data_IF_948937740239
#
_entry.id   IF_948937740239
#
_cell.length_a   1.000
_cell.length_b   1.000
_cell.length_c   1.000
_cell.angle_alpha   90.00
_cell.angle_beta   90.00
_cell.angle_gamma   90.00
#
_symmetry.space_group_name_H-M   'P 1'
#
loop_
_entity.id
_entity.type
_entity.pdbx_description
1 polymer ?
#
# COMPACT_ATOMS: atom_id res chain seq x y z
N UNK A 1 -6.90 0.93 18.77
CA UNK A 1 -7.21 1.01 17.13
C UNK A 1 -7.71 1.86 16.74
N UNK A 2 -7.15 2.82 15.47
CA UNK A 2 -7.62 3.47 14.55
C UNK A 2 -7.39 3.28 12.93
N UNK A 3 -8.11 3.43 12.07
CA UNK A 3 -7.88 3.82 10.70
C UNK A 3 -7.88 4.87 10.24
N UNK A 4 -7.04 5.60 10.44
CA UNK A 4 -6.79 6.69 9.52
C UNK A 4 -7.34 6.77 8.46
N UNK A 5 -8.36 7.63 7.86
CA UNK A 5 -9.06 7.97 6.31
C UNK A 5 -8.34 8.76 6.00
N UNK A 6 -7.32 9.95 6.52
CA UNK A 6 -6.41 11.17 6.11
C UNK A 6 -4.89 9.94 5.22
N UNK A 7 -4.83 10.90 4.28
CA UNK A 7 -3.43 10.19 3.59
C UNK A 7 -1.95 9.85 4.47
N UNK A 8 -1.86 9.11 4.27
CA UNK A 8 -0.57 8.58 5.47
C UNK A 8 0.70 9.40 5.19
N UNK A 9 0.59 10.16 4.37
CA UNK A 9 1.63 11.18 4.27
C UNK A 9 1.93 12.45 5.65
N UNK A 10 0.42 12.25 6.03
CA UNK A 10 0.32 13.66 6.84
C UNK A 10 0.81 13.06 8.56
N UNK A 11 1.03 11.21 8.77
CA UNK A 11 1.67 10.47 9.90
C UNK A 11 2.91 11.26 9.27
N UNK A 12 3.08 11.15 11.63
CA UNK A 12 4.60 11.07 11.51
C UNK A 12 4.90 9.25 11.79
N UNK A 13 6.23 9.76 12.19
CA UNK A 13 6.72 7.93 12.13
C UNK A 13 6.00 7.33 13.57
N UNK A 14 5.44 7.76 14.14
CA UNK A 14 4.29 6.80 15.26
C UNK A 14 3.55 5.99 14.93
N UNK A 15 2.82 7.68 14.66
CA UNK A 15 1.48 7.40 13.86
C UNK A 15 1.09 6.54 12.60
N UNK A 16 2.50 6.76 11.43
CA UNK A 16 3.00 5.38 10.55
C UNK A 16 2.65 3.84 10.73
N UNK A 17 3.97 3.68 11.55
CA UNK A 17 3.59 2.25 12.14
C UNK A 17 3.15 2.00 13.61
N UNK A 18 2.20 2.83 14.05
CA UNK A 18 1.07 2.41 14.72
C UNK A 18 -0.12 1.95 13.95
N UNK A 19 -0.62 3.07 13.14
CA UNK A 19 -1.60 2.71 11.65
C UNK A 19 -0.87 1.32 10.81
N UNK A 20 0.14 1.06 10.88
CA UNK A 20 0.18 -0.87 10.03
C UNK A 20 -0.01 -1.28 11.09
N UNK A 21 0.32 -1.72 12.62
CA UNK A 21 -0.22 -2.46 13.42
C UNK A 21 -1.43 -2.12 13.54
N UNK A 22 -2.16 -1.63 13.97
CA UNK A 22 -3.70 -1.20 13.59
C UNK A 22 -4.52 -1.77 12.59
N UNK A 23 -3.99 -1.46 11.14
CA UNK A 23 -4.52 -2.24 10.26
C UNK A 23 -4.21 -3.46 10.42
N UNK A 24 -3.00 -4.23 10.45
CA UNK A 24 -3.41 -5.90 10.52
C UNK A 24 -4.20 -6.24 11.70
N UNK A 25 -4.53 -5.49 12.80
CA UNK A 25 -5.02 -5.86 13.67
C UNK A 25 -6.78 -5.76 12.91
N UNK A 26 -6.92 -4.93 12.27
CA UNK A 26 -8.06 -4.53 11.86
C UNK A 26 -8.48 -5.89 10.64
N UNK A 27 -7.47 -6.18 10.04
CA UNK A 27 -7.57 -6.92 9.01
C UNK A 27 -7.92 -9.00 9.45
N UNK A 28 -7.20 -9.22 10.92
CA UNK A 28 -7.09 -10.24 11.29
C UNK A 28 -8.89 -10.02 12.58
N UNK A 29 -9.09 -8.75 12.68
CA UNK A 29 -10.66 -8.93 13.02
C UNK A 29 -11.39 -9.13 12.32
N UNK A 30 -11.37 -8.23 11.15
CA UNK A 30 -12.42 -8.59 10.14
C UNK A 30 -12.20 -10.05 9.23
N UNK A 31 -11.18 -10.80 9.18
CA UNK A 31 -10.46 -12.14 9.07
C UNK A 31 -11.70 -13.22 10.24
N UNK A 32 -12.00 -12.81 11.55
CA UNK A 32 -12.59 -13.93 12.24
C UNK A 32 -11.38 -14.18 13.04
N UNK A 33 -9.95 -13.83 12.83
CA UNK A 33 -9.05 -14.27 13.53
C UNK A 33 -8.96 -14.19 15.40
N UNK A 34 -9.17 -13.43 15.53
CA UNK A 34 -9.71 -12.59 16.94
C UNK A 34 -10.58 -13.16 18.20
N UNK A 35 -9.96 -13.31 19.25
CA UNK A 35 -11.06 -13.82 20.13
C UNK A 35 -11.88 -12.40 20.58
N UNK A 36 -11.20 -11.78 21.07
CA UNK A 36 -11.62 -10.16 21.36
C UNK A 36 -11.60 -9.20 20.66
N UNK A 37 -11.80 -7.88 21.10
CA UNK A 37 -12.12 -6.86 20.14
C UNK A 37 -12.66 -6.48 18.61
N UNK A 38 -13.65 -7.47 18.53
CA UNK A 38 -14.62 -7.65 17.64
C UNK A 38 -15.53 -6.82 17.08
N UNK A 39 -15.76 -5.75 17.99
CA UNK A 39 -17.03 -4.52 17.87
C UNK A 39 -16.39 -3.20 17.51
N UNK A 40 -15.28 -3.47 16.91
CA UNK A 40 -14.43 -1.80 16.93
C UNK A 40 -15.31 -0.89 15.51
N UNK A 41 -15.85 0.42 16.10
CA UNK A 41 -17.11 0.83 15.09
C UNK A 41 -16.32 1.22 13.97
N UNK A 42 -15.12 1.84 13.90
CA UNK A 42 -14.60 2.39 12.38
C UNK A 42 -14.70 0.61 11.34
N UNK A 43 -15.02 -0.52 11.89
CA UNK A 43 -14.30 -1.63 10.52
C UNK A 43 -16.14 -1.51 10.28
N UNK A 44 -17.14 -0.71 10.39
CA UNK A 44 -18.69 -1.06 9.92
C UNK A 44 -18.42 -0.34 9.01
N UNK A 45 -17.62 0.58 8.30
CA UNK A 45 -17.50 1.04 6.99
C UNK A 45 -16.87 -0.25 6.06
N UNK A 46 -16.09 -0.82 6.44
CA UNK A 46 -15.00 -2.53 6.00
C UNK A 46 -16.18 -3.18 6.04
N UNK A 47 -16.98 -3.83 6.81
CA UNK A 47 -17.87 -4.43 7.16
C UNK A 47 -18.80 -4.26 5.87
N UNK A 48 -19.09 -3.38 5.50
CA UNK A 48 -20.54 -2.71 4.44
C UNK A 48 -19.65 -3.12 3.14
N UNK A 49 -18.49 -2.76 2.89
CA UNK A 49 -17.91 -2.99 1.90
C UNK A 49 -17.67 -4.36 0.76
N UNK A 50 -18.52 -4.62 -0.23
CA UNK A 50 -18.84 -6.09 -0.70
C UNK A 50 -17.36 -6.85 -0.90
N UNK A 51 -16.34 -6.35 -0.62
CA UNK A 51 -15.15 -6.94 -0.90
C UNK A 51 -14.09 -6.56 0.23
N UNK A 52 -14.48 -6.95 1.30
CA UNK A 52 -13.72 -6.62 2.48
C UNK A 52 -12.47 -6.62 2.86
N UNK A 53 -12.06 -7.85 2.17
CA UNK A 53 -10.27 -8.57 2.40
C UNK A 53 -10.08 -7.45 1.06
N UNK A 54 -10.15 -7.39 0.32
CA UNK A 54 -9.51 -6.81 -1.04
C UNK A 54 -9.59 -4.95 -0.28
N UNK A 55 -10.21 -4.33 0.44
CA UNK A 55 -10.57 -3.17 0.67
C UNK A 55 -9.18 -3.08 1.72
N UNK A 56 -9.38 -4.02 2.74
CA UNK A 56 -8.19 -3.77 4.11
C UNK A 56 -7.20 -3.96 2.90
N UNK A 57 -6.72 -4.88 1.90
CA UNK A 57 -5.48 -4.80 1.15
C UNK A 57 -4.77 -3.36 1.04
N UNK A 58 -6.00 -3.25 0.31
CA UNK A 58 -5.26 -1.36 -0.61
C UNK A 58 -5.11 -0.62 0.66
N UNK A 59 -6.09 -0.52 1.99
CA UNK A 59 -5.58 -0.11 2.81
C UNK A 59 -4.05 -0.25 3.14
N UNK A 60 -3.88 -1.15 3.66
CA UNK A 60 -2.14 -1.63 4.32
C UNK A 60 -1.97 -1.37 3.49
N UNK A 61 -2.09 -1.45 1.98
CA UNK A 61 -0.79 -1.34 1.21
C UNK A 61 -0.44 0.32 0.80
N UNK A 62 -0.87 1.11 1.01
CA UNK A 62 -0.90 2.70 1.16
C UNK A 62 -0.41 3.21 2.29
N UNK A 63 -0.36 2.21 3.30
CA UNK A 63 0.58 2.52 4.43
C UNK A 63 1.59 1.94 4.33
N UNK A 64 2.13 0.85 3.40
CA UNK A 64 3.64 0.35 3.38
C UNK A 64 4.02 1.31 1.53
N UNK A 65 3.75 1.70 0.56
CA UNK A 65 4.05 2.64 -0.52
C UNK A 65 4.67 4.15 0.64
N UNK A 66 3.72 4.25 1.52
CA UNK A 66 4.15 5.64 2.37
C UNK A 66 5.45 5.09 3.07
N UNK A 67 5.65 3.75 3.68
CA UNK A 67 6.90 3.78 4.83
C UNK A 67 7.86 3.46 3.62
N UNK A 68 7.58 3.04 2.68
CA UNK A 68 8.93 2.44 1.56
C UNK A 68 9.15 4.29 1.08
N UNK A 69 8.33 4.81 0.44
CA UNK A 69 8.77 6.79 0.04
C UNK A 69 9.79 7.36 1.05
N UNK A 70 9.29 6.84 2.75
CA UNK A 70 10.23 7.10 3.42
C UNK A 70 11.52 6.70 4.07
N UNK A 71 11.69 5.49 3.53
CA UNK A 71 13.19 4.58 3.69
C UNK A 71 12.34 3.67 4.40
N UNK A 72 11.46 3.41 5.02
CA UNK A 72 10.81 2.39 6.34
C UNK A 72 10.73 1.24 5.31
N UNK A 73 10.61 -0.40 5.97
CA UNK A 73 9.81 -1.41 5.04
C UNK A 73 8.84 -2.06 6.60
N UNK A 74 7.48 -1.94 5.54
CA UNK A 74 6.86 -2.82 5.89
C UNK A 74 6.64 -3.75 5.65
N UNK A 75 6.38 -5.50 6.12
CA UNK A 75 6.26 -6.76 5.57
C UNK A 75 4.91 -7.10 5.18
N UNK A 76 4.89 -7.05 3.57
CA UNK A 76 3.87 -6.73 2.37
C UNK A 76 3.49 -8.28 2.67
N UNK A 77 3.94 -9.49 2.87
CA UNK A 77 3.48 -10.66 3.27
C UNK A 77 2.47 -11.08 3.64
N UNK A 78 2.49 -9.41 5.20
CA UNK A 78 1.26 -9.98 6.18
C UNK A 78 0.02 -9.14 5.48
N UNK A 79 -0.18 -9.22 4.46
CA UNK A 79 -1.49 -8.39 3.84
C UNK A 79 -1.94 -9.67 2.86
N UNK A 80 -3.25 -10.10 3.75
CA UNK A 80 -3.99 -11.25 2.63
C UNK A 80 -4.50 -11.19 1.59
N UNK A 81 -4.99 -10.07 1.02
CA UNK A 81 -5.40 -9.67 -0.45
C UNK A 81 -4.29 -8.30 -0.92
N UNK A 82 -3.43 -8.31 -1.29
CA UNK A 82 -2.82 -7.58 -1.75
C UNK A 82 -2.86 -7.18 -2.92
N UNK A 83 -3.02 -5.85 -3.32
CA UNK A 83 -3.19 -5.19 -4.89
C UNK A 83 -2.40 -5.43 -5.96
N UNK A 84 -3.16 -5.82 -6.63
CA UNK A 84 -2.38 -6.11 -7.55
C UNK A 84 -1.02 -5.12 -8.16
N UNK A 85 0.06 -5.36 -8.19
CA UNK A 85 0.98 -4.60 -8.34
C UNK A 85 0.38 -3.71 -9.53
N UNK A 86 0.74 -2.50 -9.69
CA UNK A 86 0.39 -1.34 -10.88
C UNK A 86 1.92 -1.25 -11.29
N UNK A 87 1.45 -2.32 -12.75
CA UNK A 87 2.77 -1.92 -13.27
C UNK A 87 3.15 -0.62 -13.73
N UNK A 88 4.00 -0.16 -13.02
CA UNK A 88 4.68 1.44 -13.18
C UNK A 88 5.63 1.19 -13.98
N UNK A 89 4.86 1.77 -15.26
CA UNK A 89 5.37 1.89 -16.38
C UNK A 89 6.75 2.33 -16.49
N UNK A 90 7.58 0.81 -17.04
CA UNK A 90 9.00 1.47 -17.03
C UNK A 90 9.38 2.31 -19.07
N UNK A 91 9.81 3.40 -18.21
CA UNK A 91 9.76 4.25 -19.98
C UNK A 91 11.33 3.37 -20.63
N UNK A 92 10.77 2.90 -21.32
CA UNK A 92 11.55 2.36 -22.34
C UNK A 92 12.32 3.63 -23.37
N UNK A 93 13.24 4.18 -23.03
CA UNK A 93 14.16 4.89 -24.00
C UNK A 93 14.53 4.74 -25.03
N UNK A 94 13.55 4.21 -25.74
CA UNK A 94 13.80 4.20 -27.30
C UNK A 94 15.15 4.99 -27.81
N UNK A 95 16.37 4.90 -28.06
CA UNK A 95 17.44 5.19 -28.46
C UNK A 95 18.35 4.15 -30.18
N UNK A 96 17.73 4.18 -31.11
CA UNK A 96 18.25 3.88 -32.60
C UNK A 96 19.95 4.14 -32.37
N UNK A 97 20.61 2.89 -33.07
CA UNK A 97 21.86 3.50 -33.02
C UNK A 97 22.32 2.16 -33.73
N UNK A 98 22.07 1.51 -34.85
CA UNK A 98 23.16 0.74 -35.78
C UNK A 98 23.97 1.37 -37.02
N UNK A 99 24.77 0.79 -37.57
CA UNK A 99 25.86 -0.51 -37.20
C UNK A 99 27.47 -0.06 -37.68
N UNK A 100 28.28 -0.74 -36.96
CA UNK A 100 29.81 -0.94 -37.48
C UNK A 100 30.43 -2.18 -36.83
N UNK A 101 30.37 -2.87 -37.94
CA UNK A 101 31.43 -4.10 -38.57
C UNK A 101 32.79 -3.41 -39.36
N UNK A 102 33.85 -4.05 -39.54
CA UNK A 102 34.77 -5.38 -39.27
C UNK A 102 35.92 -5.88 -38.91
N UNK A 103 36.60 -7.10 -38.81
CA UNK A 103 37.13 -7.31 -38.86
C UNK A 103 38.35 -8.97 -38.40
N UNK A 104 38.35 -9.65 -38.62
CA UNK A 104 39.26 -10.73 -38.79
C UNK A 104 40.21 -11.18 -37.87
N UNK A 105 40.97 -11.96 -37.66
CA UNK A 105 40.88 -13.87 -38.27
C UNK A 105 42.02 -14.45 -37.57
N UNK A 106 42.07 -16.04 -36.81
CA UNK A 106 42.69 -17.13 -36.38
C UNK A 106 42.61 -16.35 -34.58
N UNK A 107 43.54 -17.62 -34.10
CA UNK A 107 43.68 -19.04 -34.80
C UNK A 107 44.11 -20.63 -33.46
N UNK A 108 43.37 -21.26 -33.65
CA UNK A 108 43.97 -22.26 -32.31
C UNK A 108 43.78 -22.63 -30.84
N UNK A 109 43.06 -23.60 -30.54
CA UNK A 109 43.31 -24.66 -30.52
C UNK A 109 43.19 -25.49 -29.04
N UNK A 110 42.23 -25.80 -28.29
CA UNK A 110 42.37 -26.25 -27.11
C UNK A 110 41.57 -27.03 -26.55
N UNK A 111 41.57 -28.18 -26.17
CA UNK A 111 40.35 -29.69 -26.15
C UNK A 111 39.68 -28.89 -24.66
N UNK A 112 38.30 -29.29 -24.80
CA UNK A 112 36.67 -29.60 -23.87
C UNK A 112 37.19 -30.61 -22.82
N UNK A 113 36.72 -29.88 -21.52
CA UNK A 113 36.22 -30.36 -20.52
C UNK A 113 35.13 -30.27 -19.93
N UNK A 114 34.22 -30.78 -20.38
CA UNK A 114 32.86 -30.67 -20.38
C UNK A 114 32.02 -31.29 -18.72
N UNK A 115 31.83 -30.36 -17.98
CA UNK A 115 30.96 -30.29 -16.29
C UNK A 115 29.29 -31.45 -16.73
N UNK A 116 29.25 -32.39 -15.89
CA UNK A 116 27.90 -33.02 -15.73
C UNK A 116 26.67 -31.76 -16.10
N UNK A 117 26.22 -32.06 -16.96
CA UNK A 117 24.92 -31.14 -17.00
C UNK A 117 23.89 -31.16 -15.96
N UNK A 118 23.72 -30.12 -15.65
CA UNK A 118 22.23 -29.77 -15.13
C UNK A 118 21.30 -30.79 -15.28
N UNK A 119 20.16 -31.17 -15.31
CA UNK A 119 19.12 -32.19 -16.13
C UNK A 119 18.05 -30.52 -16.25
N UNK A 120 17.55 -30.80 -17.42
CA UNK A 120 16.85 -29.82 -17.51
C UNK A 120 15.34 -29.47 -16.75
N UNK A 121 15.23 -28.47 -16.38
CA UNK A 121 13.96 -28.09 -15.20
C UNK A 121 12.53 -28.52 -15.88
N UNK A 122 11.76 -29.14 -15.86
CA UNK A 122 10.55 -29.76 -16.54
C UNK A 122 9.87 -28.08 -16.64
N UNK A 123 9.40 -27.51 -18.10
CA UNK A 123 8.67 -26.40 -18.29
C UNK A 123 7.31 -26.26 -17.60
N UNK A 124 7.77 -24.90 -15.98
CA UNK A 124 6.51 -24.21 -15.55
C UNK A 124 5.23 -24.25 -16.42
N UNK A 125 4.05 -25.19 -16.27
CA UNK A 125 3.13 -24.62 -17.13
C UNK A 125 2.86 -23.28 -17.01
N UNK A 126 2.39 -22.44 -18.07
CA UNK A 126 1.84 -20.78 -18.20
C UNK A 126 0.67 -21.01 -17.36
N UNK A 127 1.34 -19.70 -16.20
CA UNK A 127 0.56 -19.05 -15.26
C UNK A 127 -0.76 -18.40 -16.06
N UNK A 128 -1.72 -18.89 -15.41
CA UNK A 128 -2.72 -18.21 -16.73
C UNK A 128 -2.66 -16.72 -16.65
N UNK A 129 -3.22 -15.67 -17.81
CA UNK A 129 -3.30 -14.57 -17.04
C UNK A 129 -4.01 -14.38 -15.78
N UNK A 130 -3.18 -13.41 -15.24
CA UNK A 130 -3.82 -12.89 -13.75
C UNK A 130 -5.19 -12.07 -14.25
N UNK A 131 -6.48 -12.56 -14.16
CA UNK A 131 -7.75 -11.77 -14.48
C UNK A 131 -7.46 -10.42 -14.12
N UNK A 132 -7.75 -9.39 -14.67
CA UNK A 132 -7.61 -8.20 -14.25
C UNK A 132 -7.99 -7.99 -12.82
N UNK A 133 -7.48 -7.33 -11.88
CA UNK A 133 -7.84 -7.30 -10.30
C UNK A 133 -8.87 -6.14 -10.80
N UNK A 134 -10.03 -6.62 -10.74
CA UNK A 134 -10.93 -4.91 -10.76
C UNK A 134 -10.72 -4.22 -9.60
N UNK A 135 -10.59 -2.67 -10.07
CA UNK A 135 -10.17 -2.41 -9.17
C UNK A 135 -11.16 -2.03 -7.53
N UNK A 136 -10.66 -1.88 -6.84
CA UNK A 136 -11.05 -1.83 -5.28
C UNK A 136 -12.10 -0.81 -5.31
N UNK A 137 -13.47 -1.28 -4.92
CA UNK A 137 -14.07 -0.13 -5.01
C UNK A 137 -13.97 1.25 -3.66
N UNK A 138 -13.89 2.70 -3.66
CA UNK A 138 -14.11 3.53 -2.94
C UNK A 138 -15.11 2.89 -1.81
N UNK A 139 -14.32 3.14 -0.68
CA UNK A 139 -15.25 3.70 0.79
C UNK A 139 -15.93 5.37 1.27
N UNK A 140 -16.92 5.50 0.78
CA UNK A 140 -17.43 6.89 1.22
C UNK A 140 -17.00 7.28 3.06
N UNK A 141 -16.59 8.30 3.05
CA UNK A 141 -16.11 9.24 4.46
C UNK A 141 -17.00 10.79 4.22
N UNK A 142 -17.18 10.80 5.37
CA UNK A 142 -17.96 11.87 5.54
C UNK A 142 -16.99 13.29 5.43
N UNK A 143 -17.12 14.43 5.12
CA UNK A 143 -16.25 15.28 5.63
C UNK A 143 -16.05 16.17 6.84
N UNK A 144 -17.11 15.75 7.54
CA UNK A 144 -17.18 15.65 9.05
C UNK A 144 -16.26 15.11 9.69
N UNK A 145 -16.01 13.74 9.17
CA UNK A 145 -15.47 12.78 9.99
C UNK A 145 -13.81 12.82 9.26
N UNK A 146 -13.27 13.23 7.79
CA UNK A 146 -11.98 14.07 8.25
C UNK A 146 -11.80 15.26 8.75
N UNK A 147 -12.48 16.04 8.63
CA UNK A 147 -12.16 17.35 9.59
C UNK A 147 -11.65 17.09 10.82
N UNK A 148 -12.57 15.86 11.34
CA UNK A 148 -12.36 15.30 13.07
C UNK A 148 -11.23 14.73 13.00
N UNK A 149 -10.94 14.14 12.34
CA UNK A 149 -9.48 13.44 11.97
C UNK A 149 -8.24 14.20 11.55
N UNK A 150 -8.31 15.22 11.06
CA UNK A 150 -7.39 16.55 11.16
C UNK A 150 -7.03 17.18 12.34
N UNK A 151 -8.15 17.61 13.11
CA UNK A 151 -7.75 18.21 13.85
C UNK A 151 -7.32 17.02 15.09
N UNK A 152 -7.58 15.82 15.08
CA UNK A 152 -7.02 14.72 15.94
C UNK A 152 -5.80 14.27 15.69
N UNK A 153 -5.54 14.33 14.67
CA UNK A 153 -3.77 14.01 14.10
C UNK A 153 -3.08 15.57 14.32
N UNK A 154 -3.69 17.10 14.25
CA UNK A 154 -2.99 17.92 14.29
C UNK A 154 -2.76 18.30 15.98
N UNK A 155 -3.61 17.92 16.90
CA UNK A 155 -3.60 18.06 18.10
C UNK A 155 -2.22 16.98 18.78
N UNK A 156 -2.12 15.82 18.17
CA UNK A 156 -1.30 14.56 18.37
C UNK A 156 0.22 14.95 17.79
N UNK A 157 0.13 15.66 16.81
CA UNK A 157 1.36 16.21 16.06
C UNK A 157 2.17 16.85 16.66
N UNK A 158 1.12 17.94 17.85
CA UNK A 158 2.07 19.40 18.31
C UNK A 158 2.43 18.74 19.40
N UNK A 159 2.46 18.01 20.31
CA UNK A 159 3.01 16.91 21.28
C UNK A 159 4.44 16.60 20.74
N UNK A 160 4.35 15.42 19.75
CA UNK A 160 5.63 14.58 19.73
C UNK A 160 6.18 15.03 18.17
N UNK A 161 5.56 15.82 17.23
CA UNK A 161 6.16 16.49 16.13
C UNK A 161 6.04 17.99 15.86
N UNK A 162 6.31 18.97 16.88
CA UNK A 162 6.02 20.32 16.30
C UNK A 162 6.55 21.24 15.11
N UNK A 163 7.30 20.26 14.41
CA UNK A 163 7.73 20.72 13.24
C UNK A 163 7.12 20.37 12.36
N UNK A 164 6.13 18.66 12.43
CA UNK A 164 5.80 18.35 11.52
C UNK A 164 3.93 19.20 11.59
N UNK A 165 3.81 19.74 12.77
CA UNK A 165 2.29 20.35 13.48
C UNK A 165 2.55 21.97 12.20
N UNK A 166 3.74 22.18 12.94
CA UNK A 166 3.71 23.51 11.90
C UNK A 166 3.63 23.65 10.67
N UNK A 167 4.04 22.64 9.53
CA UNK A 167 4.25 22.43 7.87
C UNK A 167 2.67 22.14 8.07
N UNK A 168 1.78 21.67 8.95
CA UNK A 168 0.83 21.25 8.18
C UNK A 168 -0.80 21.96 8.67
N UNK A 169 -0.46 22.79 9.67
CA UNK A 169 -1.64 23.56 10.46
C UNK A 169 -1.99 24.25 9.84
N UNK A 170 -1.40 24.83 8.65
CA UNK A 170 -1.76 25.74 6.96
C UNK A 170 -2.98 24.60 6.34
N UNK A 171 -2.85 23.94 6.30
CA UNK A 171 -3.51 22.69 5.06
C UNK A 171 -4.97 22.74 5.72
N UNK A 172 -6.15 23.09 4.69
CA UNK A 172 -7.30 23.52 4.95
C UNK A 172 -7.71 22.36 4.47
N UNK A 173 -7.47 21.91 3.45
CA UNK A 173 -8.50 20.19 2.66
C UNK A 173 -6.99 19.13 2.33
N UNK A 174 -7.37 18.76 3.78
CA UNK A 174 -6.08 17.49 3.57
C UNK A 174 -6.48 16.22 2.59
N UNK A 175 -6.12 15.56 2.14
CA UNK A 175 -6.25 14.30 1.40
C UNK A 175 -5.96 13.04 2.00
N UNK A 176 -7.55 12.55 1.78
CA UNK A 176 -7.35 11.28 2.46
C UNK A 176 -6.78 9.97 1.66
N UNK A 177 -6.83 9.01 2.63
CA UNK A 177 -6.30 8.01 1.89
C UNK A 177 -6.86 7.54 0.63
N UNK A 178 -6.14 6.70 -0.42
CA UNK A 178 -6.86 6.32 -1.71
C UNK A 178 -7.54 5.44 -1.67
N UNK A 179 -7.73 4.78 -0.65
CA UNK A 179 -9.23 3.52 -0.79
C UNK A 179 -10.59 4.62 -0.22
N UNK A 180 -10.34 6.19 0.14
CA UNK A 180 -11.75 6.36 0.68
C UNK A 180 -12.38 7.99 -0.66
N UNK A 181 -13.28 8.02 -0.60
CA UNK A 181 -14.04 9.11 -1.05
C UNK A 181 -14.48 9.79 -0.34
N UNK A 182 -14.53 11.24 -0.33
CA UNK A 182 -15.46 12.35 0.49
C UNK A 182 -16.68 12.64 -0.17
N UNK A 183 -17.70 12.41 0.61
CA UNK A 183 -18.82 13.00 0.88
C UNK A 183 -19.57 13.98 1.74
N UNK A 184 -20.25 14.70 1.14
CA UNK A 184 -21.07 15.42 2.37
C UNK A 184 -21.44 14.51 3.21
N UNK A 185 -21.20 15.19 4.43
CA UNK A 185 -21.90 14.81 5.94
C UNK A 185 -21.04 15.35 7.17
N UNK A 186 -21.56 15.03 8.55
CA UNK A 186 -21.69 14.94 9.71
C UNK A 186 -20.31 14.36 9.87
N UNK A 187 -19.90 14.08 11.05
CA UNK A 187 -19.25 13.59 12.11
C UNK A 187 -19.78 12.03 11.94
N UNK A 188 -19.07 10.63 11.76
CA UNK A 188 -19.68 9.59 11.46
C UNK A 188 -20.15 9.20 13.24
N UNK A 189 -21.57 8.55 12.91
CA UNK A 189 -22.04 8.81 14.89
C UNK A 189 -21.58 7.50 15.72
N UNK A 190 -19.84 6.99 15.14
CA UNK A 190 -19.46 5.87 16.13
C UNK A 190 -18.58 7.03 17.03
N UNK A 191 -18.11 8.41 16.18
CA UNK A 191 -16.44 8.82 17.05
C UNK A 191 -17.34 9.68 18.03
N UNK A 192 -16.34 9.77 19.10
CA UNK A 192 -16.56 10.28 20.09
C UNK A 192 -15.99 12.05 20.14
N UNK A 193 -16.24 12.95 20.21
CA UNK A 193 -15.84 14.11 20.14
C UNK A 193 -15.22 14.97 21.44
#
# INVERSE_FOLDING_TARGET
MRLWTLHPRYLDRPGLTGGWREALLAQAVLAGRTRGYRSHPQLVRFRRHADTPAAMGAYLAALADEAERRGYRFDRSRIDCPPAASETGTGTGTKDGTPGAPGASGAEGTPSVTPPGIPPVPPVPPVPPVSPTMPVRPIPVTEGQVAFEWQHLLAKLAERSPDRHAALRAVTDPEVHPLFQVVPGPIEDWERP
#
